data_IF_860576190869
#
_entry.id   IF_860576190869
#
_cell.length_a   1.000
_cell.length_b   1.000
_cell.length_c   1.000
_cell.angle_alpha   90.00
_cell.angle_beta   90.00
_cell.angle_gamma   90.00
#
_symmetry.space_group_name_H-M   'P 1'
#
loop_
_entity.id
_entity.type
_entity.pdbx_description
1 polymer ?
#
# COMPACT_ATOMS: atom_id res chain seq x y z
N UNK A 1 28.81 25.26 -4.64
CA UNK A 1 27.21 24.57 -4.89
C UNK A 1 27.11 24.75 -3.49
N UNK A 2 25.96 25.34 -2.99
CA UNK A 2 25.75 25.21 -1.15
C UNK A 2 24.59 23.88 -1.84
N UNK A 3 24.86 23.36 -1.13
CA UNK A 3 23.68 22.01 -0.75
C UNK A 3 22.52 22.54 -0.18
N UNK A 4 21.49 22.57 -0.76
CA UNK A 4 20.42 22.69 -0.53
C UNK A 4 19.45 21.53 0.09
N UNK A 5 19.52 21.68 1.38
CA UNK A 5 18.64 20.63 2.28
C UNK A 5 17.14 20.62 1.50
N UNK A 6 17.18 19.11 0.98
CA UNK A 6 16.33 18.97 0.49
C UNK A 6 14.77 18.82 1.44
N UNK A 7 14.40 19.61 2.04
CA UNK A 7 13.35 19.32 3.11
C UNK A 7 11.67 18.81 1.69
N UNK A 8 11.76 17.89 1.66
CA UNK A 8 10.70 17.39 1.07
C UNK A 8 9.70 17.05 1.77
N UNK A 9 8.52 17.76 2.38
CA UNK A 9 7.23 17.44 3.03
C UNK A 9 6.91 16.33 2.75
N UNK A 10 7.32 15.08 3.07
CA UNK A 10 7.33 13.53 2.46
C UNK A 10 6.09 13.16 3.65
N UNK A 11 4.40 12.69 3.23
CA UNK A 11 3.86 12.10 3.81
C UNK A 11 3.95 11.07 4.72
N UNK A 12 4.37 11.10 5.94
CA UNK A 12 4.85 10.30 7.06
C UNK A 12 3.46 8.69 6.98
N UNK A 13 3.65 7.86 7.49
CA UNK A 13 2.40 6.89 8.29
C UNK A 13 1.40 7.83 9.29
N UNK A 14 2.36 8.66 10.35
CA UNK A 14 2.18 9.37 11.09
C UNK A 14 0.64 9.97 10.60
N UNK A 15 0.93 10.67 9.09
CA UNK A 15 0.14 11.98 8.44
C UNK A 15 -1.45 11.10 7.79
N UNK A 16 -0.93 9.82 7.41
CA UNK A 16 -1.55 8.64 6.89
C UNK A 16 -3.13 8.46 7.95
N UNK A 17 -2.15 7.83 9.24
CA UNK A 17 -2.97 7.47 10.01
C UNK A 17 -3.70 8.23 10.91
N UNK A 18 -3.44 9.61 11.34
CA UNK A 18 -4.36 10.79 11.58
C UNK A 18 -5.80 11.17 10.03
N UNK A 19 -5.43 11.12 8.63
CA UNK A 19 -6.28 11.43 7.72
C UNK A 19 -7.01 10.09 7.74
N UNK A 20 -6.77 8.86 7.76
CA UNK A 20 -7.25 7.75 7.80
C UNK A 20 -9.02 7.67 9.14
N UNK A 21 -8.15 8.32 10.69
CA UNK A 21 -9.12 8.60 11.62
C UNK A 21 -10.10 9.58 11.50
N UNK A 22 -9.57 10.53 10.54
CA UNK A 22 -10.91 11.93 10.06
C UNK A 22 -12.02 11.21 9.16
N UNK A 23 -11.43 10.29 8.36
CA UNK A 23 -12.51 9.48 7.93
C UNK A 23 -13.23 8.83 8.39
N UNK A 24 -12.93 8.68 9.60
CA UNK A 24 -14.05 7.80 10.41
C UNK A 24 -13.30 5.96 9.99
N UNK A 25 -11.78 5.62 9.82
CA UNK A 25 -11.86 4.55 9.86
C UNK A 25 -10.97 4.22 11.06
N UNK A 26 -10.51 3.19 11.49
CA UNK A 26 -9.59 2.41 12.80
C UNK A 26 -8.49 2.66 11.64
N UNK A 27 -6.82 3.00 11.88
CA UNK A 27 -5.88 2.50 11.51
C UNK A 27 -4.67 2.45 12.42
N UNK A 28 -3.87 0.91 12.24
CA UNK A 28 -2.59 0.88 12.71
C UNK A 28 -1.51 1.08 11.57
N UNK A 29 -0.06 1.07 12.63
CA UNK A 29 0.93 0.66 11.93
C UNK A 29 1.64 -0.04 12.64
N UNK A 30 2.60 -0.79 11.62
CA UNK A 30 3.09 -1.95 12.15
C UNK A 30 4.55 -2.42 11.50
N UNK A 31 5.39 -2.41 12.60
CA UNK A 31 6.60 -3.19 11.73
C UNK A 31 6.55 -4.84 11.22
N UNK A 32 6.78 -4.96 10.17
CA UNK A 32 6.44 -6.40 9.49
C UNK A 32 7.65 -6.87 9.32
N UNK A 33 7.67 -8.03 9.17
CA UNK A 33 8.94 -8.93 8.63
C UNK A 33 8.47 -10.17 7.94
N UNK A 34 9.25 -10.50 6.96
CA UNK A 34 8.98 -11.89 5.85
C UNK A 34 7.68 -12.70 6.65
N UNK A 35 8.34 -12.96 7.86
CA UNK A 35 7.36 -14.42 8.66
C UNK A 35 6.17 -13.75 9.16
N UNK A 36 5.76 -12.80 9.62
CA UNK A 36 5.24 -11.98 9.92
C UNK A 36 4.01 -11.52 8.88
N UNK A 37 4.75 -10.91 7.42
CA UNK A 37 4.00 -11.27 6.53
C UNK A 37 3.47 -12.17 5.95
N UNK A 38 3.65 -13.00 5.65
CA UNK A 38 3.40 -14.74 5.00
C UNK A 38 2.10 -15.17 5.69
N UNK A 39 1.82 -14.83 7.30
CA UNK A 39 0.69 -14.89 7.95
C UNK A 39 -0.81 -13.63 7.45
N UNK A 40 -0.22 -13.23 7.01
CA UNK A 40 -1.56 -11.66 6.48
C UNK A 40 -1.95 -11.75 5.23
N UNK A 41 -2.57 -12.61 5.25
CA UNK A 41 -3.09 -13.28 4.04
C UNK A 41 -4.73 -12.76 3.84
N UNK A 42 -4.49 -12.13 2.67
CA UNK A 42 -5.59 -11.64 1.67
C UNK A 42 -5.97 -10.31 2.81
N UNK A 43 -5.37 -9.38 3.21
CA UNK A 43 -5.18 -8.40 3.72
C UNK A 43 -4.71 -7.21 3.08
N UNK A 44 -4.59 -6.28 2.88
CA UNK A 44 -4.70 -5.20 1.97
C UNK A 44 -3.89 -4.08 2.92
N UNK A 45 -2.43 -4.32 2.58
CA UNK A 45 -1.79 -3.32 3.92
C UNK A 45 -0.90 -1.93 2.46
N UNK A 46 -1.36 -0.74 3.16
CA UNK A 46 -0.37 0.10 2.76
C UNK A 46 0.96 0.24 3.48
N UNK A 47 2.32 0.22 2.25
CA UNK A 47 3.29 -0.24 2.72
C UNK A 47 4.37 0.99 2.28
N UNK A 48 5.54 0.95 2.85
CA UNK A 48 6.31 2.38 1.74
C UNK A 48 7.47 1.52 1.54
N UNK A 49 8.05 1.79 -0.02
CA UNK A 49 8.84 1.25 -1.07
C UNK A 49 10.03 2.30 -0.28
N UNK A 50 11.42 2.31 -0.27
CA UNK A 50 12.48 3.01 -0.05
C UNK A 50 13.53 2.25 -1.17
N UNK A 51 13.60 1.46 -2.27
CA UNK A 51 14.49 1.38 -2.63
C UNK A 51 15.47 2.56 -3.54
N UNK A 52 14.81 3.48 -4.09
CA UNK A 52 15.54 4.41 -4.83
C UNK A 52 15.03 5.41 -3.27
N UNK A 53 15.83 5.61 -2.27
CA UNK A 53 16.16 6.98 -1.36
C UNK A 53 15.66 8.25 -1.84
N UNK A 54 15.57 8.59 -3.84
CA UNK A 54 15.33 10.11 -3.82
C UNK A 54 13.51 9.72 -4.28
N UNK A 55 12.97 8.60 -4.53
CA UNK A 55 11.53 8.59 -4.61
C UNK A 55 10.99 7.54 -3.61
N UNK A 56 10.84 7.75 -2.58
CA UNK A 56 9.98 6.86 -1.67
C UNK A 56 8.71 7.29 -1.72
N UNK A 57 7.80 5.58 -1.96
CA UNK A 57 6.52 6.12 -2.29
C UNK A 57 5.93 5.24 -1.75
N UNK A 58 4.49 5.05 -1.49
CA UNK A 58 3.32 4.18 -1.15
C UNK A 58 3.05 3.34 -1.72
N UNK A 59 2.58 1.67 -1.70
CA UNK A 59 1.65 1.14 -2.64
C UNK A 59 0.74 0.24 -1.78
N UNK A 60 -0.21 -0.06 -2.18
CA UNK A 60 -1.18 -1.32 -1.68
C UNK A 60 -0.23 -2.43 -1.55
N UNK A 61 -0.26 -3.62 -1.02
CA UNK A 61 0.52 -4.89 -0.95
C UNK A 61 -1.03 -5.50 -0.54
N UNK A 62 -1.64 -7.21 -1.18
CA UNK A 62 -2.43 -8.10 -0.83
C UNK A 62 -1.43 -9.39 -1.07
N UNK A 63 -0.98 -9.82 0.55
CA UNK A 63 -0.16 -11.25 0.02
C UNK A 63 -1.31 -12.52 -0.40
N UNK A 64 -0.68 -13.66 -0.64
CA UNK A 64 -1.62 -14.58 -0.96
C UNK A 64 -0.80 -16.04 -0.36
N UNK A 65 -1.38 -16.95 -0.29
CA UNK A 65 -0.63 -18.28 0.08
C UNK A 65 -0.06 -18.47 -1.06
N UNK A 66 1.20 -18.84 -0.94
CA UNK A 66 2.42 -19.14 -1.85
C UNK A 66 3.37 -18.61 -2.12
N UNK A 67 4.46 -17.89 -3.39
CA UNK A 67 5.45 -17.35 -3.23
C UNK A 67 4.90 -15.96 -3.69
N UNK A 68 4.22 -14.90 -3.86
CA UNK A 68 3.77 -14.26 -4.40
C UNK A 68 2.94 -12.93 -3.94
N UNK A 69 2.42 -12.15 -4.48
CA UNK A 69 1.83 -11.37 -3.72
C UNK A 69 1.58 -10.30 -4.84
N UNK A 70 0.11 -9.77 -4.51
CA UNK A 70 -0.80 -8.58 -5.43
C UNK A 70 -0.05 -6.95 -5.24
N UNK A 71 0.30 -6.24 -5.94
CA UNK A 71 0.67 -4.89 -5.55
C UNK A 71 -0.22 -4.08 -6.60
N UNK A 72 -0.73 -2.93 -5.71
CA UNK A 72 -1.34 -1.82 -6.35
C UNK A 72 -0.36 -0.95 -6.27
N UNK A 73 0.54 0.13 -7.19
CA UNK A 73 1.23 0.96 -7.13
C UNK A 73 0.39 2.19 -8.09
N UNK A 74 0.34 3.50 -7.23
CA UNK A 74 -0.67 4.36 -7.62
C UNK A 74 0.12 4.82 -9.26
N UNK A 75 1.71 4.82 -8.92
CA UNK A 75 2.70 5.04 -10.36
C UNK A 75 1.87 4.13 -11.86
N UNK A 76 2.19 2.85 -11.71
CA UNK A 76 2.02 1.79 -12.01
C UNK A 76 1.00 1.43 -12.60
N UNK A 77 0.11 1.07 -11.92
CA UNK A 77 -1.25 0.12 -11.61
C UNK A 77 -1.12 -0.99 -10.74
N UNK A 78 -1.89 -1.81 -10.98
CA UNK A 78 -2.08 -3.78 -10.30
C UNK A 78 -1.04 -4.49 -11.54
N UNK A 79 -0.07 -4.86 -10.26
CA UNK A 79 0.64 -6.25 -10.63
C UNK A 79 0.73 -7.40 -10.24
N UNK A 80 1.14 -8.44 -10.31
CA UNK A 80 1.26 -9.77 -9.43
C UNK A 80 2.72 -9.27 -9.44
N UNK A 81 3.66 -9.81 -8.10
CA UNK A 81 5.30 -9.89 -7.72
C UNK A 81 5.43 -10.83 -6.81
N UNK A 82 6.80 -11.54 -7.16
CA UNK A 82 6.90 -13.07 -6.08
C UNK A 82 7.10 -11.91 -5.25
N UNK A 83 7.04 -12.84 -3.92
CA UNK A 83 7.77 -12.36 -2.40
C UNK A 83 9.27 -12.34 -2.74
N UNK A 84 10.06 -12.91 -3.02
CA UNK A 84 11.61 -12.80 -3.67
C UNK A 84 11.79 -11.37 -4.05
N UNK A 85 11.28 -10.82 -5.46
CA UNK A 85 11.59 -9.67 -6.05
C UNK A 85 10.60 -8.68 -5.11
N UNK A 86 9.37 -8.73 -4.38
CA UNK A 86 8.85 -7.88 -3.74
C UNK A 86 10.08 -7.03 -2.63
N UNK A 87 10.74 -8.24 -2.02
CA UNK A 87 11.41 -8.43 -0.77
C UNK A 87 12.49 -7.85 -1.16
N UNK A 88 13.63 -7.70 -2.20
CA UNK A 88 14.63 -7.10 -2.59
C UNK A 88 14.13 -5.42 -2.60
N UNK A 89 13.33 -5.16 -2.66
CA UNK A 89 12.85 -3.44 -2.72
C UNK A 89 12.24 -3.45 -1.54
N UNK A 90 11.54 -4.06 -0.92
CA UNK A 90 10.62 -3.71 0.47
C UNK A 90 11.45 -3.56 1.76
N UNK A 91 12.18 -4.86 1.81
CA UNK A 91 12.77 -5.19 2.56
C UNK A 91 14.45 -5.92 2.58
N UNK A 92 15.04 -5.06 1.70
CA UNK A 92 16.25 -5.14 1.47
C UNK A 92 17.32 -5.43 2.38
N UNK A 93 17.29 -5.00 3.49
CA UNK A 93 18.02 -4.62 4.66
C UNK A 93 17.56 -6.35 5.78
N UNK A 94 16.35 -6.87 5.30
CA UNK A 94 15.98 -8.37 6.41
C UNK A 94 15.58 -7.63 7.51
N UNK A 95 15.19 -6.52 7.92
CA UNK A 95 14.83 -5.57 9.13
C UNK A 95 13.39 -5.41 9.25
N UNK A 96 13.02 -6.12 7.98
CA UNK A 96 11.12 -5.79 7.64
C UNK A 96 11.06 -4.36 6.97
N UNK A 97 9.67 -4.15 6.85
CA UNK A 97 9.66 -3.02 6.86
C UNK A 97 8.12 -2.15 7.33
N UNK A 98 7.69 -0.98 7.20
CA UNK A 98 5.95 -0.57 7.54
C UNK A 98 5.17 -0.88 6.81
N UNK A 99 3.95 -1.14 7.61
CA UNK A 99 2.53 -1.32 6.74
C UNK A 99 1.58 -0.74 7.79
N UNK A 100 0.96 0.31 7.22
CA UNK A 100 -0.53 0.74 7.63
C UNK A 100 -1.78 -0.48 7.12
N UNK A 101 -2.66 -0.73 8.34
CA UNK A 101 -3.84 -1.66 7.99
C UNK A 101 -4.63 -0.75 8.74
N UNK A 102 -5.60 -0.62 7.60
CA UNK A 102 -6.79 0.03 7.79
C UNK A 102 -8.10 -0.65 7.93
N UNK A 103 -8.84 -0.26 8.71
CA UNK A 103 -10.45 -1.06 9.01
C UNK A 103 -11.79 -0.21 9.02
N UNK A 104 -12.50 -0.27 8.83
CA UNK A 104 -13.49 0.62 8.89
C UNK A 104 -14.10 0.30 10.63
N UNK A 105 -14.59 1.58 11.31
CA UNK A 105 -15.22 1.62 12.52
C UNK A 105 -16.69 1.00 12.51
N UNK A 106 -17.07 1.32 11.70
CA UNK A 106 -18.59 0.54 11.47
C UNK A 106 -18.93 0.09 10.36
N UNK A 107 -19.80 -0.80 9.88
CA UNK A 107 -20.46 -1.59 8.46
C UNK A 107 -19.96 0.03 7.66
N UNK A 108 -19.20 0.08 6.46
CA UNK A 108 -19.78 1.11 5.19
C UNK A 108 -20.65 1.10 4.84
N UNK A 109 -21.36 2.49 5.21
CA UNK A 109 -22.17 3.08 4.26
C UNK A 109 -21.48 2.93 2.59
N UNK A 110 -22.63 2.30 1.50
CA UNK A 110 -22.18 2.05 0.48
C UNK A 110 -22.03 3.49 -0.71
N UNK A 111 -20.89 4.36 -0.74
CA UNK A 111 -20.70 5.31 -1.56
C UNK A 111 -21.45 5.04 -2.88
N UNK A 112 -21.95 5.70 -3.33
CA UNK A 112 -22.30 5.72 -4.97
C UNK A 112 -21.84 6.83 -5.72
N UNK A 113 -20.81 6.08 -6.25
CA UNK A 113 -20.13 7.55 -6.98
C UNK A 113 -20.79 7.46 -7.95
N UNK A 114 -21.19 8.94 -8.49
CA UNK A 114 -21.94 9.58 -9.67
C UNK A 114 -20.96 9.47 -10.35
N UNK A 115 -20.86 8.42 -11.01
CA UNK A 115 -19.73 8.59 -12.24
C UNK A 115 -20.46 9.21 -13.46
N UNK A 116 -19.89 10.28 -14.22
CA UNK A 116 -20.79 10.28 -15.90
C UNK A 116 -20.86 8.98 -16.13
N UNK A 117 -21.98 8.73 -17.36
CA UNK A 117 -22.41 7.45 -17.43
C UNK A 117 -21.38 7.26 -19.12
N UNK A 118 -20.84 8.18 -19.26
CA UNK A 118 -19.97 8.09 -20.39
C UNK A 118 -18.92 7.76 -20.47
N UNK A 119 -18.11 7.63 -19.48
CA UNK A 119 -16.67 7.54 -18.43
C UNK A 119 -16.44 6.25 -19.09
N UNK A 120 -15.52 6.42 -20.55
CA UNK A 120 -14.73 5.04 -21.20
C UNK A 120 -13.76 4.41 -20.23
N UNK A 121 -14.57 3.89 -19.26
CA UNK A 121 -13.05 3.34 -18.39
C UNK A 121 -13.22 1.63 -18.97
N UNK A 122 -12.14 1.72 -19.33
CA UNK A 122 -11.93 -0.03 -19.75
C UNK A 122 -12.06 -0.41 -17.92
N UNK A 123 -13.11 -0.95 -17.46
CA UNK A 123 -12.92 -1.83 -16.64
C UNK A 123 -12.74 -3.04 -17.01
N UNK A 124 -11.87 -3.48 -16.71
CA UNK A 124 -11.48 -5.21 -16.51
C UNK A 124 -12.48 -5.47 -15.49
N UNK A 125 -13.17 -6.19 -15.41
CA UNK A 125 -13.76 -6.70 -13.85
C UNK A 125 -12.90 -8.12 -13.34
N UNK A 126 -12.80 -7.72 -12.14
CA UNK A 126 -11.66 -8.81 -11.09
C UNK A 126 -12.55 -10.16 -11.63
N UNK A 127 -11.46 -10.81 -12.58
CA UNK A 127 -11.86 -12.44 -12.54
C UNK A 127 -10.88 -12.58 -11.92
N UNK A 128 -11.63 -13.16 -10.99
CA UNK A 128 -10.75 -14.52 -9.85
C UNK A 128 -10.95 -15.61 -10.84
N UNK A 129 -9.47 -16.01 -11.11
CA UNK A 129 -9.47 -17.99 -11.32
C UNK A 129 -8.79 -18.57 -10.65
#
# INVERSE_FOLDING_TARGET
>A
MSGQELYTDMVSFADLNDAVKKLGFQSNSYQINRENLDKLVNIPMLVKIEDDPRFPHFVIIINHKGNYLQVLDPSHGEYISSKSQFFSIWDRYNKGGYALIVAPKKELKPFKLNTPKSLHFDFSPFSLF
#
